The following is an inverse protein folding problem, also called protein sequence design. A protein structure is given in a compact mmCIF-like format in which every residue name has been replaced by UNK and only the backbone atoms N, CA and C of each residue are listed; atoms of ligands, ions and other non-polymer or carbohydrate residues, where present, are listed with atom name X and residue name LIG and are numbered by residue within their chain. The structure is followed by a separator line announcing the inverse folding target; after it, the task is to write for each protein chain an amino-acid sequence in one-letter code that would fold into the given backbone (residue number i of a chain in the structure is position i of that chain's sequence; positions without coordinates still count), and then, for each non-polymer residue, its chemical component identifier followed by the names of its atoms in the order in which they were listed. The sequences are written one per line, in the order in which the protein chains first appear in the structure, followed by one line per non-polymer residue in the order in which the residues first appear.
data_IF_397181700683
#
_entry.id   IF_397181700683
#
_cell.length_a   1.000
_cell.length_b   1.000
_cell.length_c   1.000
_cell.angle_alpha   90.00
_cell.angle_beta   90.00
_cell.angle_gamma   90.00
#
_symmetry.space_group_name_H-M   'P 1'
#
loop_
_entity.id
_entity.type
_entity.pdbx_description
1 polymer ?
#
# COMPACT_ATOMS: atom_id res chain seq x y z
N UNK A 1 -22.93 7.52 2.83
CA UNK A 1 -22.35 6.49 1.99
C UNK A 1 -21.34 7.73 1.21
N UNK A 2 -20.33 6.69 0.49
CA UNK A 2 -18.95 7.40 -0.30
C UNK A 2 -19.56 8.15 -0.95
N UNK A 3 -19.31 9.59 -1.38
CA UNK A 3 -19.90 9.90 -2.51
C UNK A 3 -18.51 10.22 -3.81
N UNK A 4 -19.02 8.66 -4.46
CA UNK A 4 -17.75 8.48 -5.52
C UNK A 4 -18.83 9.12 -6.90
N UNK A 5 -17.97 9.70 -7.66
CA UNK A 5 -18.03 10.43 -9.12
C UNK A 5 -17.15 10.76 -9.76
N UNK A 6 -17.20 10.89 -10.85
CA UNK A 6 -15.93 11.30 -12.15
C UNK A 6 -16.72 12.11 -13.63
N UNK A 7 -16.18 12.79 -13.11
CA UNK A 7 -16.49 13.88 -14.15
C UNK A 7 -15.54 13.64 -15.43
N UNK A 8 -16.09 13.74 -16.87
CA UNK A 8 -15.11 13.38 -18.03
C UNK A 8 -15.92 14.71 -18.62
N UNK A 9 -14.78 15.14 -19.16
CA UNK A 9 -15.00 16.04 -20.25
C UNK A 9 -14.50 16.11 -21.34
N UNK A 10 -15.55 16.59 -22.62
CA UNK A 10 -15.47 16.27 -23.63
C UNK A 10 -14.07 16.73 -24.40
N UNK A 11 -13.63 17.63 -24.13
CA UNK A 11 -12.22 18.00 -24.53
C UNK A 11 -10.98 17.30 -24.25
N UNK A 12 -10.84 15.62 -23.19
CA UNK A 12 -9.75 15.22 -22.91
C UNK A 12 -9.97 13.51 -23.24
N UNK A 13 -8.53 13.18 -23.68
CA UNK A 13 -8.00 12.30 -23.85
C UNK A 13 -8.91 11.10 -23.03
N UNK A 14 -9.62 9.90 -23.61
CA UNK A 14 -9.66 9.06 -22.78
C UNK A 14 -9.24 8.22 -21.52
N UNK A 15 -8.02 8.22 -22.03
CA UNK A 15 -6.88 7.51 -20.87
C UNK A 15 -6.83 8.85 -19.76
N UNK A 16 -7.49 9.93 -19.55
CA UNK A 16 -6.62 10.80 -18.51
C UNK A 16 -7.92 10.81 -17.53
N UNK A 17 -9.49 10.17 -17.98
CA UNK A 17 -10.47 10.08 -17.23
C UNK A 17 -10.37 8.58 -17.01
N UNK A 18 -10.05 8.00 -17.52
CA UNK A 18 -9.57 6.33 -17.17
C UNK A 18 -8.78 6.55 -15.97
N UNK A 19 -7.58 7.19 -15.91
CA UNK A 19 -6.67 7.46 -15.04
C UNK A 19 -7.13 8.23 -13.50
N UNK A 20 -7.88 8.69 -14.06
CA UNK A 20 -8.45 9.58 -12.61
C UNK A 20 -10.05 8.85 -12.36
N UNK A 21 -10.38 7.88 -12.87
CA UNK A 21 -11.50 7.08 -12.44
C UNK A 21 -10.33 5.71 -11.52
N UNK A 22 -9.47 5.52 -11.79
CA UNK A 22 -8.48 4.55 -10.97
C UNK A 22 -7.60 5.10 -9.79
N UNK A 23 -7.61 6.03 -9.87
CA UNK A 23 -7.00 6.87 -9.13
C UNK A 23 -7.71 7.30 -7.87
N UNK A 24 -9.00 7.85 -8.21
CA UNK A 24 -10.14 7.86 -6.92
C UNK A 24 -10.93 6.52 -6.71
N UNK A 25 -10.87 5.53 -7.46
CA UNK A 25 -11.31 3.98 -6.91
C UNK A 25 -9.98 3.84 -6.07
N UNK A 26 -9.17 3.59 -6.11
CA UNK A 26 -7.80 3.41 -5.05
C UNK A 26 -7.67 4.45 -4.21
N UNK A 27 -8.25 5.55 -4.13
CA UNK A 27 -7.89 6.56 -2.89
C UNK A 27 -9.07 6.40 -2.44
N UNK A 28 -10.25 6.29 -2.51
CA UNK A 28 -11.56 5.86 -2.33
C UNK A 28 -11.75 4.78 -0.86
N UNK A 29 -10.84 3.99 -1.56
CA UNK A 29 -10.63 2.75 -0.99
C UNK A 29 -11.72 1.67 -1.03
N UNK A 30 -12.91 1.99 -1.92
CA UNK A 30 -13.94 1.30 -2.61
C UNK A 30 -13.75 -0.02 -2.55
N UNK A 31 -12.79 -0.89 -3.33
CA UNK A 31 -12.43 -2.50 -3.71
C UNK A 31 -12.05 -2.60 -1.97
N UNK A 32 -10.75 -1.93 -1.65
CA UNK A 32 -10.50 -2.37 -0.26
C UNK A 32 -11.57 -2.79 0.68
N UNK A 33 -12.73 -2.22 1.36
CA UNK A 33 -13.66 -2.18 1.35
C UNK A 33 -15.02 -3.26 1.31
N UNK A 34 -14.79 -3.30 -0.21
CA UNK A 34 -16.21 -4.62 -0.76
C UNK A 34 -14.90 -5.39 -0.41
N UNK A 35 -13.53 -5.98 -0.92
CA UNK A 35 -12.97 -6.99 0.17
C UNK A 35 -12.99 -7.43 1.28
N UNK A 36 -12.72 -6.51 2.26
CA UNK A 36 -13.04 -6.80 3.76
C UNK A 36 -14.40 -6.91 4.40
N UNK A 37 -15.52 -6.51 3.68
CA UNK A 37 -16.80 -7.36 3.61
C UNK A 37 -17.32 -7.76 2.81
N UNK A 38 -16.32 -8.80 2.30
CA UNK A 38 -16.97 -9.98 1.45
C UNK A 38 -17.18 -11.59 2.45
N UNK A 39 -16.38 -11.51 3.37
CA UNK A 39 -16.84 -12.47 4.02
C UNK A 39 -17.08 -12.12 6.11
N UNK A 40 -17.80 -12.49 6.68
CA UNK A 40 -17.66 -12.35 8.12
C UNK A 40 -16.48 -12.97 8.68
N UNK A 41 -16.18 -11.37 9.55
CA UNK A 41 -14.75 -11.54 9.90
C UNK A 41 -14.77 -11.59 11.26
N UNK A 42 -15.02 -12.88 12.57
CA UNK A 42 -15.07 -12.54 13.79
C UNK A 42 -14.67 -11.07 14.48
N UNK A 43 -14.67 -10.23 15.43
CA UNK A 43 -14.98 -9.34 15.83
C UNK A 43 -13.24 -9.30 16.64
N UNK A 44 -12.66 -10.26 17.10
CA UNK A 44 -11.62 -10.60 17.66
C UNK A 44 -10.49 -10.43 16.45
N UNK A 45 -10.80 -11.44 15.32
CA UNK A 45 -9.70 -11.38 14.06
C UNK A 45 -9.73 -10.03 13.46
N UNK A 46 -10.52 -9.29 13.46
CA UNK A 46 -10.71 -7.69 13.15
C UNK A 46 -9.99 -7.01 13.80
N UNK A 47 -9.90 -7.23 15.14
CA UNK A 47 -9.51 -5.70 16.32
C UNK A 47 -7.52 -6.59 15.94
N UNK A 48 -7.20 -7.84 16.14
CA UNK A 48 -5.76 -8.50 15.44
C UNK A 48 -5.54 -7.85 14.27
N UNK A 49 -5.99 -7.71 12.89
CA UNK A 49 -5.75 -6.94 11.54
C UNK A 49 -5.90 -5.69 12.15
N UNK A 50 -6.21 -5.29 12.43
CA UNK A 50 -6.19 -3.32 12.23
C UNK A 50 -5.25 -3.34 13.32
N UNK A 51 -5.25 -4.05 14.83
CA UNK A 51 -3.56 -3.85 15.40
C UNK A 51 -1.81 -3.92 14.52
N UNK A 52 -2.37 -5.18 13.67
CA UNK A 52 -1.21 -5.36 12.49
C UNK A 52 -1.16 -4.18 11.96
N UNK A 53 -1.93 -3.51 11.08
CA UNK A 53 -1.92 -2.44 10.58
C UNK A 53 -1.35 -1.42 10.79
N UNK A 54 -2.07 -1.18 12.30
CA UNK A 54 -1.15 0.28 12.79
C UNK A 54 0.27 0.44 12.68
N UNK A 55 0.58 -1.08 13.50
CA UNK A 55 2.00 -1.10 13.61
C UNK A 55 2.86 -1.04 12.43
N UNK A 56 2.42 -1.83 11.00
CA UNK A 56 2.69 -1.69 9.79
C UNK A 56 2.85 -0.31 9.53
N UNK A 57 1.91 0.75 9.50
CA UNK A 57 2.10 2.06 9.18
C UNK A 57 2.88 2.86 9.78
N UNK A 58 3.39 2.47 11.58
CA UNK A 58 4.07 3.63 12.01
C UNK A 58 5.60 3.15 11.11
N UNK A 59 6.22 1.87 11.10
CA UNK A 59 7.39 1.33 10.83
C UNK A 59 7.24 1.83 9.56
N UNK A 60 6.51 1.81 8.92
CA UNK A 60 6.93 2.83 7.78
C UNK A 60 6.78 4.32 7.68
N UNK A 61 6.20 5.21 8.74
CA UNK A 61 6.04 6.43 8.69
C UNK A 61 7.79 6.56 9.47
N UNK A 62 7.85 5.97 10.13
CA UNK A 62 9.56 5.96 11.14
C UNK A 62 10.74 5.80 9.93
N UNK A 63 10.97 4.72 9.11
CA UNK A 63 11.26 4.53 7.84
C UNK A 63 11.10 5.26 6.96
N UNK A 64 10.69 6.09 7.18
CA UNK A 64 10.07 7.41 6.15
C UNK A 64 11.07 8.53 6.41
N UNK A 65 10.92 8.78 7.99
CA UNK A 65 11.35 10.10 9.00
C UNK A 65 13.27 9.73 8.97
N UNK A 66 13.63 8.39 9.36
CA UNK A 66 14.81 8.07 8.89
C UNK A 66 16.11 8.21 8.12
N UNK A 67 14.55 7.93 6.45
CA UNK A 67 15.71 8.50 5.48
C UNK A 67 15.16 9.50 4.77
N UNK A 68 16.01 10.71 4.71
CA UNK A 68 15.15 12.05 4.06
C UNK A 68 15.44 11.81 2.65
N UNK A 69 14.37 12.30 1.84
CA UNK A 69 14.39 12.16 0.17
C UNK A 69 15.99 11.99 -0.53
N UNK A 70 16.59 13.28 0.29
CA UNK A 70 17.69 13.27 -0.18
C UNK A 70 18.87 12.20 -0.27
N UNK A 71 18.68 11.20 0.21
CA UNK A 71 19.77 10.12 0.49
C UNK A 71 19.23 8.81 -0.04
N UNK A 72 17.97 8.85 -0.74
CA UNK A 72 17.31 7.63 -1.23
C UNK A 72 18.37 7.40 -2.87
N UNK A 73 18.48 8.16 -3.08
CA UNK A 73 18.66 8.25 -4.67
C UNK A 73 20.17 7.69 -4.41
N UNK A 74 21.11 7.72 -3.63
CA UNK A 74 22.25 7.30 -3.36
C UNK A 74 21.98 5.37 -3.18
N UNK A 75 21.49 5.11 -2.45
CA UNK A 75 21.27 3.64 -2.26
C UNK A 75 20.45 2.40 -3.59
N UNK A 76 20.12 3.52 -4.42
CA UNK A 76 19.71 2.68 -5.53
C UNK A 76 20.62 2.31 -6.62
N UNK A 77 22.19 2.97 -6.34
CA UNK A 77 22.94 2.79 -6.93
C UNK A 77 23.89 1.45 -6.57
N UNK A 78 23.77 1.16 -5.20
CA UNK A 78 24.93 0.28 -4.37
C UNK A 78 24.26 -1.28 -4.16
N UNK A 79 22.71 -0.81 -4.00
CA UNK A 79 21.54 -1.47 -3.39
C UNK A 79 21.19 -3.41 -4.35
N UNK A 80 21.75 -3.14 -6.02
CA UNK A 80 21.99 -4.15 -7.41
C UNK A 80 23.56 -5.22 -6.75
N UNK A 81 24.18 -4.50 -6.17
CA UNK A 81 25.55 -5.17 -5.72
C UNK A 81 25.63 -6.44 -5.10
N UNK A 82 24.73 -6.50 -4.31
CA UNK A 82 24.40 -7.78 -3.08
C UNK A 82 23.62 -8.66 -3.54
N UNK A 83 23.23 -9.35 -4.15
CA UNK A 83 22.88 -10.69 -4.01
C UNK A 83 22.33 -11.02 -2.90
N UNK A 84 21.12 -11.36 -2.38
CA UNK A 84 20.64 -11.92 -1.23
C UNK A 84 21.42 -13.32 -0.72
N UNK A 85 21.79 -13.23 0.48
CA UNK A 85 22.24 -14.32 1.03
C UNK A 85 20.79 -14.76 2.03
N UNK A 86 20.25 -15.83 1.17
CA UNK A 86 19.65 -16.74 1.89
C UNK A 86 19.91 -17.22 3.37
N UNK A 87 19.19 -16.24 4.45
CA UNK A 87 19.44 -17.10 6.16
C UNK A 87 18.47 -18.46 6.20
N UNK A 88 18.65 -19.74 5.70
CA UNK A 88 17.63 -20.43 6.09
C UNK A 88 18.55 -21.20 7.05
N UNK A 89 17.86 -20.31 8.31
CA UNK A 89 18.27 -21.24 9.90
C UNK A 89 17.70 -22.54 10.11
N UNK A 90 18.62 -23.72 10.14
CA UNK A 90 18.89 -24.75 10.64
C UNK A 90 17.99 -24.91 11.25
N UNK A 91 17.03 -25.73 10.99
CA UNK A 91 16.23 -26.21 12.66
C UNK A 91 16.75 -27.55 12.94
N UNK A 92 16.95 -27.23 14.25
CA UNK A 92 17.89 -28.32 14.97
C UNK A 92 17.45 -29.20 15.00
N UNK A 93 17.59 -30.94 15.28
CA UNK A 93 17.35 -31.80 15.67
C UNK A 93 16.22 -32.17 16.41
#
# INVERSE_FOLDING_TARGET
MINFSVEVYADEPFEKALRRFSVKTKKTGLLRDLKKKRFYTKPSVQKKIDKQKSIRRLKKALRLAEFPLAERKERSKTADRKGGMDKRKPIGR
#
